data_IF_719150360808
#
_entry.id   IF_719150360808
#
_cell.length_a   1.000
_cell.length_b   1.000
_cell.length_c   1.000
_cell.angle_alpha   90.00
_cell.angle_beta   90.00
_cell.angle_gamma   90.00
#
_symmetry.space_group_name_H-M   'P 1'
#
loop_
_entity.id
_entity.type
_entity.pdbx_description
1 polymer ?
#
# COMPACT_ATOMS: atom_id res chain seq x y z
N UNK A 1 1.80 -7.96 -30.47
CA UNK A 1 1.92 -9.72 -29.75
C UNK A 1 1.15 -9.79 -28.64
N UNK A 2 0.68 -10.59 -27.85
CA UNK A 2 -0.41 -10.74 -27.22
C UNK A 2 0.28 -11.21 -25.29
N UNK A 3 0.12 -10.11 -24.69
CA UNK A 3 0.97 -9.91 -23.66
C UNK A 3 -0.33 -10.70 -22.29
N UNK A 4 0.24 -11.46 -21.34
CA UNK A 4 -0.93 -11.40 -20.09
C UNK A 4 -0.13 -11.49 -19.07
N UNK A 5 -0.88 -10.30 -18.17
CA UNK A 5 -0.17 -10.14 -16.68
C UNK A 5 -1.15 -10.38 -15.64
N UNK A 6 -0.51 -11.59 -14.73
CA UNK A 6 -1.81 -11.92 -13.58
C UNK A 6 -0.96 -10.91 -12.40
N UNK A 7 -2.17 -10.58 -12.19
CA UNK A 7 -1.80 -9.39 -10.96
C UNK A 7 -1.56 -8.18 -11.05
N UNK A 8 -2.71 -7.22 -10.86
CA UNK A 8 -2.70 -5.55 -10.99
C UNK A 8 -2.00 -4.96 -9.89
N UNK A 9 -1.01 -5.56 -8.75
CA UNK A 9 -0.46 -4.38 -7.89
C UNK A 9 0.75 -3.71 -8.36
N UNK A 10 1.64 -2.93 -8.03
CA UNK A 10 2.50 -2.16 -8.42
C UNK A 10 3.27 -2.90 -9.73
N UNK A 11 4.00 -4.04 -9.88
CA UNK A 11 4.59 -4.66 -10.33
C UNK A 11 3.48 -4.83 -12.13
N UNK A 12 2.34 -5.53 -11.78
CA UNK A 12 1.95 -5.30 -13.22
C UNK A 12 1.48 -4.60 -13.50
N UNK A 13 0.74 -3.39 -12.91
CA UNK A 13 0.44 -1.89 -13.30
C UNK A 13 1.81 -1.28 -14.33
N UNK A 14 2.77 -1.06 -13.43
CA UNK A 14 3.82 -0.72 -14.15
C UNK A 14 4.54 -1.32 -15.28
N UNK A 15 4.51 -2.78 -15.37
CA UNK A 15 4.86 -3.19 -16.88
C UNK A 15 3.60 -2.62 -17.78
N UNK A 16 2.35 -2.80 -17.84
CA UNK A 16 1.57 -2.58 -18.51
C UNK A 16 1.65 -1.30 -19.44
N UNK A 17 1.91 0.02 -18.93
CA UNK A 17 2.51 1.83 -19.45
C UNK A 17 3.68 1.10 -20.23
N UNK A 18 5.02 0.66 -19.98
CA UNK A 18 6.00 -0.03 -21.10
C UNK A 18 5.53 -0.26 -21.98
N UNK A 19 4.89 -1.80 -21.71
CA UNK A 19 4.47 -2.07 -22.51
C UNK A 19 4.03 -1.36 -24.09
N UNK A 20 2.63 -1.06 -23.50
CA UNK A 20 2.16 -0.24 -25.00
C UNK A 20 2.68 0.79 -25.43
N UNK A 21 3.73 1.09 -24.94
CA UNK A 21 4.70 2.54 -25.39
C UNK A 21 5.33 1.69 -26.18
N UNK A 22 5.87 0.25 -26.18
CA UNK A 22 7.09 -0.79 -27.00
C UNK A 22 6.43 -0.88 -28.24
N UNK A 23 5.28 -1.81 -27.87
CA UNK A 23 4.12 -2.60 -28.81
C UNK A 23 2.95 -1.66 -28.43
N UNK A 24 2.51 -0.93 -29.60
CA UNK A 24 1.55 -0.16 -29.92
C UNK A 24 0.06 -0.89 -30.15
N UNK A 25 0.21 -1.98 -31.11
CA UNK A 25 -0.84 -2.97 -31.49
C UNK A 25 -0.82 -3.93 -30.35
N UNK A 26 -0.01 -4.09 -29.61
CA UNK A 26 -0.31 -5.65 -29.12
C UNK A 26 -1.55 -5.88 -28.23
N UNK A 27 -1.58 -6.44 -27.95
CA UNK A 27 -2.82 -7.54 -26.98
C UNK A 27 -2.27 -7.37 -25.37
N UNK A 28 -2.86 -6.02 -24.82
CA UNK A 28 -2.23 -6.18 -23.76
C UNK A 28 -3.53 -6.59 -22.23
N UNK A 29 -3.29 -8.00 -22.04
CA UNK A 29 -4.49 -8.57 -21.20
C UNK A 29 -3.79 -8.65 -19.33
N UNK A 30 -4.93 -7.85 -18.65
CA UNK A 30 -4.58 -7.60 -17.51
C UNK A 30 -5.51 -8.29 -16.98
N UNK A 31 -5.00 -9.64 -15.56
CA UNK A 31 -6.17 -10.53 -14.97
C UNK A 31 -5.75 -10.36 -13.44
N UNK A 32 -6.89 -10.14 -12.73
CA UNK A 32 -7.02 -10.06 -10.73
C UNK A 32 -8.00 -10.37 -10.24
N UNK A 33 -7.64 -11.18 -9.03
CA UNK A 33 -8.51 -11.74 -8.49
C UNK A 33 -9.60 -10.70 -7.89
N UNK A 34 -8.81 -9.45 -7.22
CA UNK A 34 -10.00 -8.75 -6.78
C UNK A 34 -10.89 -8.00 -7.75
N UNK A 35 -11.82 -7.09 -8.01
CA UNK A 35 -12.30 -6.40 -8.81
C UNK A 35 -11.98 -4.89 -8.47
N UNK A 36 -10.74 -4.69 -8.12
CA UNK A 36 -10.39 -2.95 -8.52
C UNK A 36 -9.03 -3.25 -8.04
N UNK A 37 -8.28 -1.88 -8.72
CA UNK A 37 -7.23 -2.19 -8.27
C UNK A 37 -6.66 -0.96 -7.25
N UNK A 38 -5.69 -1.48 -6.31
CA UNK A 38 -5.58 -0.72 -4.96
C UNK A 38 -4.74 -1.05 -4.76
N UNK A 39 -4.13 0.18 -4.12
CA UNK A 39 -2.31 -0.09 -2.78
C UNK A 39 -2.86 -0.56 -1.94
N UNK A 40 -2.13 -1.43 -1.39
CA UNK A 40 -1.83 -2.40 -0.80
C UNK A 40 -1.40 -1.88 1.19
N UNK A 41 -0.34 -0.87 0.54
CA UNK A 41 0.29 0.16 1.12
C UNK A 41 -1.01 1.06 1.91
N UNK A 42 -1.98 1.32 1.17
CA UNK A 42 -3.10 2.06 1.74
C UNK A 42 -3.95 2.03 2.44
N UNK A 43 -3.84 0.29 2.91
CA UNK A 43 -5.73 -0.30 3.54
C UNK A 43 -5.80 0.52 4.73
N UNK A 44 -4.59 0.98 5.52
CA UNK A 44 -4.47 1.57 7.19
C UNK A 44 -5.67 3.12 7.02
N UNK A 45 -5.35 3.44 5.80
CA UNK A 45 -6.33 4.57 5.22
C UNK A 45 -7.45 4.62 5.16
N UNK A 46 -7.81 3.06 4.65
CA UNK A 46 -9.02 2.90 4.07
C UNK A 46 -9.97 2.72 5.38
N UNK A 47 -9.10 1.89 6.45
CA UNK A 47 -9.78 1.81 8.11
C UNK A 47 -9.74 2.55 8.73
N UNK A 48 -9.07 3.65 8.38
CA UNK A 48 -9.31 4.62 9.28
C UNK A 48 -10.47 5.82 8.68
N UNK A 49 -11.00 5.61 7.66
CA UNK A 49 -11.60 6.70 6.91
C UNK A 49 -11.13 7.71 6.54
N UNK A 50 -9.88 7.72 6.12
CA UNK A 50 -8.93 9.06 5.72
C UNK A 50 -9.56 8.74 4.28
N UNK A 51 -9.76 7.81 3.32
CA UNK A 51 -10.43 7.22 1.51
C UNK A 51 -11.45 6.13 1.67
N UNK A 52 -11.75 6.68 0.80
CA UNK A 52 -12.61 5.24 0.11
C UNK A 52 -11.63 3.63 -0.54
N UNK A 53 -12.43 2.90 -0.91
CA UNK A 53 -11.82 2.17 -1.71
C UNK A 53 -11.13 2.32 -3.05
N UNK A 54 -12.01 3.53 -3.48
CA UNK A 54 -11.47 4.12 -5.17
C UNK A 54 -10.12 5.04 -4.23
N UNK A 55 -10.12 5.81 -3.85
CA UNK A 55 -9.08 6.76 -3.46
C UNK A 55 -7.65 6.13 -2.84
N UNK A 56 -7.68 4.32 -2.61
CA UNK A 56 -6.91 3.84 -2.64
C UNK A 56 -6.28 3.52 -3.30
N UNK A 57 -6.66 3.43 -4.67
CA UNK A 57 -6.48 3.24 -5.97
C UNK A 57 -5.29 3.89 -6.63
N UNK A 58 -4.02 3.59 -6.65
CA UNK A 58 -2.87 3.90 -7.29
C UNK A 58 -3.03 4.15 -9.09
N UNK A 59 -3.95 4.10 -9.41
CA UNK A 59 -4.20 4.37 -11.15
C UNK A 59 -5.27 5.43 -11.42
N UNK A 60 -5.10 6.13 -12.54
CA UNK A 60 -5.94 6.54 -12.84
C UNK A 60 -7.38 5.90 -13.42
N UNK A 61 -8.73 6.21 -12.83
CA UNK A 61 -9.51 5.27 -13.97
C UNK A 61 -9.74 5.48 -15.05
N UNK A 62 -9.34 6.04 -16.36
CA UNK A 62 -9.19 5.60 -17.92
C UNK A 62 -7.93 5.34 -18.16
N UNK A 63 -6.92 4.81 -17.12
CA UNK A 63 -5.32 3.75 -17.12
C UNK A 63 -6.01 2.80 -18.17
N UNK A 64 -6.89 1.80 -18.00
CA UNK A 64 -6.76 0.89 -18.63
C UNK A 64 -7.36 1.16 -20.36
N UNK A 65 -8.20 2.59 -20.41
CA UNK A 65 -8.39 2.93 -21.36
C UNK A 65 -7.41 3.40 -22.52
N UNK A 66 -6.62 4.42 -21.95
CA UNK A 66 -6.10 4.71 -22.24
C UNK A 66 -4.22 4.10 -22.72
N UNK A 67 -4.51 3.01 -22.02
CA UNK A 67 -3.61 1.95 -22.86
C UNK A 67 -3.87 0.44 -23.56
N UNK A 68 -5.15 1.03 -23.82
CA UNK A 68 -5.94 -0.11 -24.46
C UNK A 68 -5.49 -1.56 -24.32
N UNK A 69 -6.17 -1.70 -22.58
CA UNK A 69 -5.56 -2.91 -21.66
C UNK A 69 -7.00 -3.59 -21.91
N UNK A 70 -7.15 -4.68 -21.88
CA UNK A 70 -8.20 -5.54 -21.55
C UNK A 70 -8.25 -6.20 -20.26
N UNK A 71 -9.03 -6.03 -19.85
CA UNK A 71 -9.14 -5.83 -18.11
C UNK A 71 -10.18 -6.90 -17.91
N UNK A 72 -9.59 -7.64 -17.11
CA UNK A 72 -10.35 -9.05 -16.04
C UNK A 72 -10.54 -8.92 -15.14
N UNK A 73 -11.07 -8.27 -14.32
CA UNK A 73 -11.24 -8.38 -12.41
C UNK A 73 -11.95 -9.35 -12.00
N UNK A 74 -12.18 -9.63 -10.78
CA UNK A 74 -13.08 -10.90 -10.39
C UNK A 74 -12.36 -12.17 -10.91
N UNK A 75 -11.06 -12.61 -11.64
CA UNK A 75 -10.62 -13.29 -12.36
C UNK A 75 -9.69 -13.83 -11.46
N UNK A 76 -9.20 -15.34 -11.03
CA UNK A 76 -7.73 -15.76 -10.69
C UNK A 76 -7.64 -16.94 -11.84
N UNK A 77 -6.08 -16.74 -11.91
CA UNK A 77 -5.46 -17.99 -12.73
C UNK A 77 -5.54 -19.12 -12.01
N UNK A 78 -5.93 -20.30 -12.29
CA UNK A 78 -6.18 -21.32 -11.50
C UNK A 78 -4.90 -22.10 -12.45
N UNK A 79 -4.75 -22.61 -13.38
CA UNK A 79 -3.56 -23.09 -13.90
C UNK A 79 -2.71 -22.34 -15.23
N UNK A 80 -1.44 -22.74 -15.58
CA UNK A 80 -0.56 -22.17 -16.52
C UNK A 80 -0.52 -23.78 -16.92
N UNK A 81 -0.70 -23.96 -18.77
CA UNK A 81 -0.35 -24.40 -19.61
C UNK A 81 1.03 -24.48 -20.48
N UNK A 82 1.92 -24.23 -19.91
CA UNK A 82 3.40 -24.00 -21.02
C UNK A 82 3.64 -24.48 -22.09
N UNK A 83 2.80 -25.87 -22.31
CA UNK A 83 2.36 -26.66 -23.80
C UNK A 83 2.04 -25.43 -24.26
N UNK A 84 0.47 -25.39 -24.32
CA UNK A 84 0.12 -24.58 -25.51
C UNK A 84 0.22 -23.21 -25.33
N UNK A 85 0.76 -22.46 -24.63
CA UNK A 85 1.03 -21.07 -23.63
C UNK A 85 -0.12 -20.62 -23.55
N UNK A 86 -0.56 -20.58 -22.87
CA UNK A 86 -2.08 -20.38 -22.21
C UNK A 86 -2.39 -20.51 -20.86
N UNK A 87 -3.56 -19.99 -19.81
CA UNK A 87 -3.41 -19.41 -18.75
C UNK A 87 -4.95 -20.06 -18.49
N UNK A 88 -5.19 -21.35 -17.58
CA UNK A 88 -7.17 -21.11 -17.15
C UNK A 88 -7.46 -20.21 -16.33
N UNK A 89 -8.53 -19.21 -16.14
CA UNK A 89 -9.30 -18.84 -15.18
C UNK A 89 -10.27 -19.88 -14.40
N UNK A 90 -10.50 -19.46 -13.24
CA UNK A 90 -11.20 -20.02 -12.36
C UNK A 90 -12.86 -20.17 -13.04
N UNK A 91 -13.23 -19.45 -14.28
CA UNK A 91 -14.82 -19.61 -15.08
C UNK A 91 -14.36 -20.60 -15.77
N UNK A 92 -13.16 -20.73 -16.22
CA UNK A 92 -13.02 -22.25 -17.58
C UNK A 92 -12.45 -21.68 -18.65
N UNK A 93 -12.48 -20.33 -18.72
CA UNK A 93 -11.86 -19.59 -19.67
C UNK A 93 -9.95 -19.88 -20.09
N UNK A 94 -10.05 -19.63 -21.19
CA UNK A 94 -8.43 -20.22 -21.56
C UNK A 94 -8.26 -18.83 -22.51
N UNK A 95 -7.21 -18.61 -21.37
CA UNK A 95 -6.27 -17.26 -22.29
C UNK A 95 -5.52 -17.52 -22.92
N UNK A 96 -4.63 -17.93 -24.07
CA UNK A 96 -3.52 -17.50 -25.05
C UNK A 96 -2.63 -16.47 -24.82
N UNK A 97 -1.35 -16.85 -24.94
CA UNK A 97 -0.28 -15.43 -24.37
C UNK A 97 0.83 -15.85 -25.43
N UNK A 98 1.71 -15.05 -26.24
CA UNK A 98 2.86 -14.88 -26.70
C UNK A 98 3.81 -14.19 -25.62
N UNK A 99 3.44 -13.90 -24.58
CA UNK A 99 4.17 -13.54 -23.32
C UNK A 99 3.74 -13.67 -21.99
N UNK A 100 4.00 -13.96 -21.03
CA UNK A 100 3.29 -14.10 -19.58
C UNK A 100 4.34 -13.36 -18.67
N UNK A 101 3.64 -12.58 -17.62
CA UNK A 101 3.72 -12.16 -16.68
C UNK A 101 3.03 -12.70 -15.46
N UNK A 102 3.85 -13.13 -14.18
CA UNK A 102 3.28 -13.30 -13.06
C UNK A 102 3.82 -12.31 -12.19
N UNK A 103 2.49 -11.79 -11.89
CA UNK A 103 2.65 -10.21 -10.96
C UNK A 103 1.80 -10.58 -10.02
N UNK A 104 1.33 -11.78 -9.53
CA UNK A 104 -0.07 -12.01 -8.38
C UNK A 104 0.87 -11.28 -7.68
N UNK A 105 1.51 -11.31 -6.57
CA UNK A 105 2.60 -10.48 -5.28
C UNK A 105 2.56 -11.81 -4.35
N UNK A 106 1.83 -11.40 -3.10
CA UNK A 106 2.24 -12.61 -2.08
C UNK A 106 1.14 -13.03 -1.49
N UNK A 107 0.82 -14.17 -0.77
CA UNK A 107 -0.03 -14.13 0.20
C UNK A 107 0.37 -14.00 1.43
N UNK A 108 -0.33 -14.09 2.76
CA UNK A 108 -0.34 -14.23 4.01
C UNK A 108 -0.75 -15.65 4.20
N UNK A 109 -0.17 -16.82 5.26
CA UNK A 109 -0.08 -17.66 5.77
C UNK A 109 -1.04 -17.43 7.14
N UNK A 110 -1.63 -17.87 7.41
CA UNK A 110 -2.55 -17.79 8.84
C UNK A 110 -1.13 -18.96 9.42
N UNK A 111 -0.83 -18.96 10.92
CA UNK A 111 0.09 -19.87 11.26
C UNK A 111 -0.80 -20.99 11.99
N UNK A 112 -0.32 -22.34 11.82
CA UNK A 112 -1.03 -23.53 12.11
C UNK A 112 -1.76 -23.46 13.51
N UNK A 113 -2.13 -22.85 14.40
CA UNK A 113 -2.80 -22.70 16.10
C UNK A 113 -4.27 -22.77 16.09
N UNK A 114 -4.22 -24.33 16.35
CA UNK A 114 -5.54 -24.88 16.89
C UNK A 114 -6.77 -23.80 16.90
N UNK A 115 -7.82 -23.91 15.91
CA UNK A 115 -9.13 -22.97 15.98
C UNK A 115 -8.97 -21.48 15.52
N UNK A 116 -7.49 -20.59 15.04
CA UNK A 116 -7.69 -19.84 14.44
C UNK A 116 -8.01 -19.59 12.81
N UNK A 117 -8.30 -21.03 12.13
CA UNK A 117 -8.59 -20.40 11.51
C UNK A 117 -10.24 -20.39 11.40
N UNK A 118 -9.96 -21.48 12.10
CA UNK A 118 -12.03 -21.37 12.62
C UNK A 118 -12.83 -20.00 13.54
N UNK A 119 -11.81 -19.50 13.99
CA UNK A 119 -11.99 -18.00 14.77
C UNK A 119 -12.91 -17.07 13.52
N UNK A 120 -13.68 -17.05 13.68
CA UNK A 120 -14.57 -15.91 12.61
C UNK A 120 -14.94 -14.33 12.89
N UNK A 121 -13.55 -14.24 13.86
CA UNK A 121 -12.71 -12.81 14.21
C UNK A 121 -11.27 -12.86 13.89
N UNK A 122 -10.95 -13.55 13.11
CA UNK A 122 -9.36 -13.56 12.60
C UNK A 122 -9.28 -13.23 10.77
N UNK A 123 -8.55 -11.97 10.75
CA UNK A 123 -8.56 -11.23 9.35
C UNK A 123 -7.53 -10.89 9.28
N UNK A 124 -6.83 -11.08 8.01
CA UNK A 124 -5.66 -10.87 7.04
C UNK A 124 -5.92 -9.49 6.87
N UNK A 125 -5.02 -8.85 6.95
CA UNK A 125 -4.84 -7.54 6.87
C UNK A 125 -3.51 -7.16 5.99
N UNK A 126 -3.65 -7.84 4.38
CA UNK A 126 -3.44 -7.97 3.09
C UNK A 126 -3.82 -7.42 1.87
N UNK A 127 -5.40 -7.94 1.70
CA UNK A 127 -5.92 -7.32 1.19
C UNK A 127 -7.35 -7.07 1.03
N UNK A 128 -7.86 -6.35 0.00
CA UNK A 128 -9.07 -5.35 0.19
C UNK A 128 -10.49 -5.94 0.64
N UNK A 129 -10.67 -7.58 0.44
CA UNK A 129 -11.79 -7.97 1.08
C UNK A 129 -11.36 -8.46 2.45
N UNK A 130 -9.77 -8.09 3.26
CA UNK A 130 -9.73 -8.15 4.16
C UNK A 130 -9.99 -7.11 5.62
N UNK A 131 -9.87 -5.76 4.49
CA UNK A 131 -9.75 -4.57 5.14
C UNK A 131 -10.89 -4.49 4.84
N UNK A 132 -12.25 -4.51 4.14
CA UNK A 132 -13.74 -5.07 4.70
C UNK A 132 -14.42 -5.53 5.29
N UNK A 133 -13.86 -6.57 5.60
CA UNK A 133 -14.39 -7.83 6.51
C UNK A 133 -14.13 -6.86 7.99
N UNK A 134 -12.41 -6.63 8.07
CA UNK A 134 -12.34 -5.65 9.51
C UNK A 134 -12.99 -4.54 9.68
N UNK A 135 -13.24 -3.60 8.27
CA UNK A 135 -14.02 -2.27 8.94
C UNK A 135 -15.73 -2.78 9.05
N UNK A 136 -16.13 -4.04 8.66
CA UNK A 136 -17.32 -4.38 9.13
C UNK A 136 -17.56 -5.30 10.38
N UNK A 137 -16.70 -5.74 10.78
CA UNK A 137 -16.64 -6.13 12.46
C UNK A 137 -16.07 -5.10 13.08
N UNK A 138 -15.53 -4.06 12.98
CA UNK A 138 -14.93 -3.50 13.83
C UNK A 138 -16.07 -2.63 14.09
N UNK A 139 -17.05 -2.56 15.14
CA UNK A 139 -17.90 -1.49 15.93
C UNK A 139 -16.58 -0.81 17.01
N UNK A 140 -17.22 0.97 17.66
CA UNK A 140 -16.45 1.51 17.85
C UNK A 140 -15.17 1.26 18.43
N UNK A 141 -14.34 1.35 18.15
CA UNK A 141 -12.78 0.47 18.76
C UNK A 141 -11.79 1.71 19.19
N UNK A 142 -11.18 1.79 19.86
CA UNK A 142 -9.38 1.91 20.27
C UNK A 142 -8.19 1.45 19.96
N UNK A 143 -6.88 1.76 19.39
CA UNK A 143 -5.60 1.28 19.91
C UNK A 143 -5.72 0.98 18.27
N UNK A 144 -4.74 0.12 18.18
CA UNK A 144 -4.06 -0.52 16.36
C UNK A 144 -5.44 -1.33 15.50
N UNK A 145 -6.32 -1.44 16.62
CA UNK A 145 -7.04 -2.14 15.55
C UNK A 145 -8.16 -0.96 14.77
N UNK A 146 -7.72 0.24 14.76
CA UNK A 146 -8.69 1.11 14.36
C UNK A 146 -8.04 1.83 13.11
N UNK A 147 -6.90 1.19 13.16
CA UNK A 147 -6.17 1.20 11.40
C UNK A 147 -5.61 2.62 11.47
N UNK A 148 -5.56 3.35 12.15
CA UNK A 148 -4.95 5.13 12.29
C UNK A 148 -3.52 4.79 12.57
N UNK A 149 -2.57 4.28 12.97
CA UNK A 149 -1.36 4.16 13.58
C UNK A 149 -0.79 3.41 14.86
N UNK A 150 -0.22 2.51 15.21
CA UNK A 150 -0.39 1.54 16.22
C UNK A 150 0.69 1.81 17.05
N UNK A 151 0.58 3.20 17.45
CA UNK A 151 1.47 3.77 17.99
C UNK A 151 1.13 3.98 19.55
N UNK A 152 1.66 4.07 20.90
CA UNK A 152 0.98 3.85 22.52
C UNK A 152 0.69 5.14 22.84
N UNK A 153 0.98 6.59 22.62
CA UNK A 153 0.06 7.68 22.59
C UNK A 153 -1.34 7.75 22.03
N UNK A 154 -1.40 7.29 20.38
CA UNK A 154 -2.40 7.37 20.09
C UNK A 154 -3.37 6.30 20.56
N UNK A 155 -3.02 4.90 20.95
CA UNK A 155 -4.09 4.11 21.26
C UNK A 155 -4.75 4.89 22.49
N UNK A 156 -3.64 5.08 23.61
CA UNK A 156 -4.19 6.07 24.93
C UNK A 156 -5.21 7.04 24.60
N UNK A 157 -4.95 7.69 23.66
CA UNK A 157 -5.92 8.77 23.40
C UNK A 157 -7.11 8.27 22.81
N UNK A 158 -7.08 6.98 21.94
CA UNK A 158 -8.13 6.97 21.15
C UNK A 158 -9.22 6.06 22.19
N UNK A 159 -8.62 5.36 23.84
CA UNK A 159 -9.26 5.05 24.77
C UNK A 159 -9.96 6.17 25.19
N UNK A 160 -9.21 7.09 25.26
CA UNK A 160 -10.30 8.56 26.43
C UNK A 160 -11.15 9.21 25.36
N UNK A 161 -11.21 8.86 24.34
CA UNK A 161 -11.97 9.32 23.45
C UNK A 161 -13.13 8.41 23.08
N UNK A 162 -13.20 7.07 23.10
CA UNK A 162 -14.12 6.01 23.21
C UNK A 162 -14.78 6.22 24.63
N UNK A 163 -14.16 6.26 25.75
CA UNK A 163 -14.69 6.62 26.53
C UNK A 163 -15.42 8.05 27.02
N UNK A 164 -15.62 9.01 26.26
CA UNK A 164 -16.17 10.28 26.28
C UNK A 164 -17.76 9.90 25.62
N UNK A 165 -17.28 9.10 24.10
CA UNK A 165 -18.81 8.45 23.08
C UNK A 165 -19.02 7.94 24.19
N UNK A 166 -18.47 6.73 24.62
CA UNK A 166 -19.88 5.72 25.37
C UNK A 166 -20.68 6.55 26.96
N UNK A 167 -20.06 7.49 27.27
CA UNK A 167 -20.29 8.66 28.62
C UNK A 167 -21.41 8.96 27.47
N UNK A 168 -21.59 9.03 26.28
CA UNK A 168 -23.03 10.08 25.38
C UNK A 168 -22.66 11.28 25.14
N UNK A 169 -20.88 11.89 24.88
CA UNK A 169 -20.17 13.19 24.88
C UNK A 169 -19.99 12.85 23.55
N UNK A 170 -20.36 13.40 22.60
CA UNK A 170 -19.76 12.90 21.01
C UNK A 170 -18.42 13.75 21.07
N UNK A 171 -17.43 12.84 20.92
CA UNK A 171 -15.95 13.49 20.50
C UNK A 171 -15.04 13.19 19.97
N UNK A 172 -14.90 13.99 18.36
CA UNK A 172 -14.66 13.20 17.54
C UNK A 172 -12.16 12.88 17.80
N UNK A 173 -12.18 12.02 17.06
CA UNK A 173 -10.48 11.97 17.12
C UNK A 173 -10.06 12.83 16.15
N UNK A 174 -9.40 14.05 16.69
CA UNK A 174 -8.92 14.86 16.00
C UNK A 174 -6.89 14.89 15.53
N UNK A 175 -6.43 14.13 16.72
CA UNK A 175 -5.00 13.56 16.65
C UNK A 175 -4.62 13.12 15.70
N UNK A 176 -3.69 14.03 15.34
CA UNK A 176 -2.60 14.26 13.61
C UNK A 176 -0.92 13.39 14.40
N UNK A 177 -1.07 12.63 15.40
CA UNK A 177 0.44 12.31 16.09
C UNK A 177 0.94 11.06 14.91
N UNK A 178 -0.42 10.33 13.82
CA UNK A 178 0.16 9.49 12.87
C UNK A 178 0.75 10.47 11.68
N UNK A 179 0.48 11.84 11.38
CA UNK A 179 1.94 12.77 10.43
C UNK A 179 3.17 12.40 11.54
N UNK A 180 3.43 12.13 12.67
CA UNK A 180 4.74 12.15 13.16
C UNK A 180 5.64 10.16 13.02
N UNK A 181 5.93 10.20 12.31
CA UNK A 181 7.51 8.55 12.29
C UNK A 181 8.55 8.54 13.08
N UNK A 182 8.82 8.28 14.15
CA UNK A 182 10.30 8.56 14.67
C UNK A 182 11.00 6.74 14.36
N UNK A 183 11.40 6.58 13.78
CA UNK A 183 12.11 5.32 14.22
C UNK A 183 13.84 5.54 14.11
N UNK A 184 14.63 4.36 14.95
CA UNK A 184 16.24 4.09 14.98
C UNK A 184 16.76 3.28 13.93
N UNK A 185 16.95 3.89 12.73
CA UNK A 185 18.12 2.84 11.81
C UNK A 185 19.71 2.96 12.26
N UNK A 186 20.20 1.77 13.26
CA UNK A 186 21.55 1.24 13.45
C UNK A 186 21.91 2.26 14.08
N UNK A 187 21.14 2.95 15.53
CA UNK A 187 21.63 3.85 16.09
C UNK A 187 21.66 5.39 15.48
N UNK A 188 21.24 5.53 14.72
CA UNK A 188 20.57 6.82 13.65
C UNK A 188 18.85 7.18 14.14
N UNK A 189 18.45 7.80 14.70
CA UNK A 189 17.35 8.49 15.05
C UNK A 189 16.81 9.41 13.80
N UNK A 190 15.81 8.95 12.93
CA UNK A 190 14.97 9.70 11.95
C UNK A 190 13.60 9.82 12.68
N UNK A 191 13.63 11.53 11.91
CA UNK A 191 12.27 11.68 12.65
C UNK A 191 11.46 12.68 11.35
N UNK A 192 10.13 12.17 11.06
CA UNK A 192 9.48 12.75 9.80
C UNK A 192 8.29 13.10 10.13
N UNK A 193 7.65 14.29 10.12
CA UNK A 193 6.37 15.20 10.55
C UNK A 193 6.28 15.93 9.40
N UNK A 194 4.93 15.92 9.44
CA UNK A 194 3.87 16.26 7.94
C UNK A 194 3.69 15.59 6.94
N UNK A 195 2.62 15.80 6.35
CA UNK A 195 2.00 15.36 4.90
C UNK A 195 2.34 15.54 3.27
N UNK A 196 3.55 14.65 3.15
CA UNK A 196 4.28 15.04 2.24
C UNK A 196 3.15 14.66 0.77
N UNK A 197 2.35 14.03 0.85
CA UNK A 197 0.80 14.37 -0.40
C UNK A 197 0.15 15.71 -0.67
N UNK A 198 0.27 16.76 0.39
CA UNK A 198 -0.54 17.55 0.80
C UNK A 198 0.69 19.19 -0.37
N UNK A 199 1.33 18.52 -0.85
CA UNK A 199 2.59 19.24 -1.66
C UNK A 199 1.99 19.70 -3.10
N UNK A 200 2.00 20.45 -3.48
CA UNK A 200 2.39 21.25 -5.20
C UNK A 200 3.40 21.70 -5.50
N UNK A 201 3.87 21.40 -7.01
CA UNK A 201 4.92 21.79 -7.70
C UNK A 201 5.79 23.07 -7.31
N UNK A 202 4.72 23.97 -6.31
CA UNK A 202 5.84 24.91 -6.12
C UNK A 202 5.87 25.33 -4.56
N UNK A 203 6.12 23.65 -4.21
CA UNK A 203 6.54 23.95 -2.56
C UNK A 203 8.13 24.18 -2.37
N UNK A 204 8.25 25.12 -1.34
CA UNK A 204 9.44 25.47 -1.27
C UNK A 204 10.40 24.03 -0.24
N UNK A 205 11.64 23.68 -0.87
CA UNK A 205 12.22 22.35 -0.45
C UNK A 205 13.82 23.24 0.13
N UNK A 206 13.73 23.03 1.27
CA UNK A 206 14.84 23.51 2.44
C UNK A 206 15.58 22.26 2.48
N UNK A 207 16.83 22.15 2.08
CA UNK A 207 18.08 20.23 2.45
C UNK A 207 19.05 21.63 3.01
N UNK A 208 19.20 20.36 3.91
CA UNK A 208 20.44 20.81 4.75
C UNK A 208 20.89 19.38 5.17
N UNK A 209 22.25 18.99 4.89
CA UNK A 209 23.30 17.90 4.53
C UNK A 209 24.60 18.29 5.97
N UNK A 210 25.46 17.54 5.87
CA UNK A 210 26.27 17.53 6.40
C UNK A 210 26.85 15.91 6.59
N UNK A 211 27.77 15.44 7.42
CA UNK A 211 28.83 14.03 7.72
C UNK A 211 27.68 13.39 8.61
N UNK A 212 26.89 14.22 9.17
CA UNK A 212 26.71 13.72 11.11
C UNK A 212 24.75 13.50 10.88
N UNK A 213 24.48 14.85 9.86
CA UNK A 213 22.83 15.05 10.08
C UNK A 213 22.63 15.55 8.67
N UNK A 214 21.06 14.86 8.56
CA UNK A 214 20.11 15.11 7.43
C UNK A 214 18.83 16.00 7.72
N UNK A 215 18.34 17.12 7.33
CA UNK A 215 17.47 18.04 7.27
C UNK A 215 16.97 18.28 6.05
N UNK A 216 15.08 18.17 6.11
CA UNK A 216 14.54 18.39 5.01
C UNK A 216 13.24 18.96 4.82
N UNK A 217 13.02 20.27 5.14
CA UNK A 217 12.07 20.94 5.28
C UNK A 217 11.34 21.18 3.94
N UNK A 218 9.88 20.87 3.88
CA UNK A 218 8.85 21.21 2.62
C UNK A 218 7.79 22.22 3.22
N UNK A 219 7.67 23.59 2.30
CA UNK A 219 6.49 24.42 2.60
C UNK A 219 5.86 25.23 1.38
N UNK A 220 4.79 25.86 1.84
CA UNK A 220 4.75 26.69 0.68
C UNK A 220 4.08 27.67 1.18
N UNK A 221 4.36 29.00 0.95
CA UNK A 221 4.34 30.53 1.63
C UNK A 221 4.79 30.61 2.91
N UNK A 222 4.48 31.46 3.70
CA UNK A 222 5.41 31.26 4.99
C UNK A 222 4.99 30.10 6.46
N UNK A 223 4.52 29.25 5.71
CA UNK A 223 4.25 27.75 6.35
C UNK A 223 5.37 26.42 6.07
N UNK A 224 5.87 25.46 6.75
CA UNK A 224 6.26 24.14 7.04
C UNK A 224 4.83 23.63 6.57
N UNK A 225 5.12 22.73 6.06
CA UNK A 225 4.32 21.55 5.55
C UNK A 225 4.49 20.20 6.06
N UNK A 226 6.07 20.04 5.93
CA UNK A 226 7.21 18.74 6.21
C UNK A 226 8.59 19.33 7.35
N UNK A 227 8.73 18.29 8.00
CA UNK A 227 10.20 18.72 8.91
C UNK A 227 10.75 17.32 9.23
N UNK A 228 11.81 16.74 8.28
CA UNK A 228 12.47 15.73 8.37
C UNK A 228 14.32 15.88 9.03
N UNK A 229 14.58 15.31 9.84
CA UNK A 229 15.83 15.06 10.56
C UNK A 229 16.06 13.70 10.68
N UNK A 230 18.07 13.83 10.65
CA UNK A 230 17.86 12.21 10.82
C UNK A 230 19.31 12.32 10.93
N UNK A 231 20.28 11.50 11.34
CA UNK A 231 21.35 11.14 11.82
C UNK A 231 22.35 10.58 10.42
N UNK A 232 23.31 10.82 10.40
CA UNK A 232 24.63 10.21 9.40
C UNK A 232 25.69 9.29 9.97
N UNK A 233 25.75 7.63 10.11
CA UNK A 233 27.20 7.17 10.56
C UNK A 233 27.29 6.57 9.10
N UNK A 234 28.63 6.69 8.36
CA UNK A 234 29.21 5.94 7.54
C UNK A 234 30.30 5.18 8.31
N UNK A 235 30.26 3.80 8.64
CA UNK A 235 31.38 2.95 8.69
C UNK A 235 31.42 2.29 7.71
N UNK A 236 32.24 2.49 6.52
CA UNK A 236 32.40 1.67 5.26
C UNK A 236 33.28 0.27 5.94
N UNK A 237 32.94 -0.47 6.32
CA UNK A 237 33.15 -2.29 6.83
C UNK A 237 33.84 -2.44 5.26
N UNK A 238 35.09 -2.23 4.90
CA UNK A 238 36.13 -2.57 4.29
C UNK A 238 36.35 -4.40 4.45
N UNK A 239 35.34 -4.90 3.16
CA UNK A 239 35.56 -6.20 3.01
C UNK A 239 36.94 -6.68 2.81
N UNK A 240 37.34 -7.43 2.82
CA UNK A 240 38.64 -8.04 2.97
C UNK A 240 38.58 -8.58 1.08
N UNK A 241 39.41 -7.86 0.32
CA UNK A 241 39.71 -8.51 -0.98
C UNK A 241 40.47 -9.75 -0.59
N UNK A 242 40.35 -11.06 -0.94
CA UNK A 242 41.19 -12.28 -0.74
C UNK A 242 42.32 -12.00 -2.06
N UNK A 243 43.59 -12.00 -1.58
CA UNK A 243 44.65 -12.19 -2.85
C UNK A 243 44.06 -14.07 -3.70
#
# INVERSE_FOLDING_TARGET
MRYVIVGAGPAGISAARPLRQLDKDGDIILVLEDNQVHSRCMHHKYLSGERDAEGISFISSDFFEQNSITWYPGKTMVRLDCKESRILLDDGTFLPYDRLLLASGAYYLLPPVPGLKEAGNVYGFRDLSGALAIDKAVKPGAGDVCGLSGIWPNAMKQGVIAAKNMYGIPTPYEDTYALKNTMNFFGLPALCIGDINCLDNRALVITEEDSKNYRKALGGGRRIKKHTDGGKYLRQRHLPVSD
#
